data_IF_236360421767
#
_entry.id   IF_236360421767
#
_cell.length_a   1.000
_cell.length_b   1.000
_cell.length_c   1.000
_cell.angle_alpha   90.00
_cell.angle_beta   90.00
_cell.angle_gamma   90.00
#
_symmetry.space_group_name_H-M   'P 1'
#
loop_
_entity.id
_entity.type
_entity.pdbx_description
1 polymer ?
#
# COMPACT_ATOMS: atom_id res chain seq x y z
N UNK A 1 2.73 -1.76 -19.11
CA UNK A 1 1.64 -1.19 -17.85
C UNK A 1 0.45 -0.81 -18.07
N UNK A 2 -0.70 -1.10 -16.92
CA UNK A 2 -1.79 -0.64 -17.03
C UNK A 2 -1.99 0.46 -16.25
N UNK A 3 -3.35 1.13 -16.35
CA UNK A 3 -4.04 1.91 -15.38
C UNK A 3 -5.67 1.95 -14.66
N UNK A 4 -5.85 2.08 -13.97
CA UNK A 4 -6.97 1.89 -13.43
C UNK A 4 -7.07 3.74 -12.47
N UNK A 5 -8.80 3.64 -13.16
CA UNK A 5 -9.29 4.90 -11.82
C UNK A 5 -10.85 4.17 -11.02
N UNK A 6 -10.37 4.67 -10.31
CA UNK A 6 -11.43 4.22 -9.51
C UNK A 6 -12.24 4.74 -8.07
N UNK A 7 -13.79 4.81 -7.57
CA UNK A 7 -13.39 5.59 -6.33
C UNK A 7 -13.64 4.64 -5.03
N UNK A 8 -13.76 5.19 -3.87
CA UNK A 8 -13.86 4.53 -2.73
C UNK A 8 -14.51 5.43 -1.77
N UNK A 9 -15.77 5.05 -1.01
CA UNK A 9 -16.63 5.90 -0.28
C UNK A 9 -15.68 6.08 1.46
N UNK A 10 -14.50 6.49 1.44
CA UNK A 10 -13.53 6.24 2.78
C UNK A 10 -12.73 8.01 2.19
N UNK A 11 -12.48 8.01 3.77
CA UNK A 11 -11.53 9.42 3.57
C UNK A 11 -9.80 8.88 2.75
N UNK A 12 -9.14 9.75 2.26
CA UNK A 12 -8.17 9.55 1.51
C UNK A 12 -7.01 8.59 2.73
N UNK A 13 -6.63 9.37 3.71
CA UNK A 13 -5.73 9.01 4.53
C UNK A 13 -6.09 7.44 5.04
N UNK A 14 -7.50 7.46 5.07
CA UNK A 14 -7.48 5.50 5.47
C UNK A 14 -7.57 4.55 4.12
N UNK A 15 -7.40 5.47 3.42
CA UNK A 15 -6.90 4.36 1.66
C UNK A 15 -5.47 4.42 1.98
N UNK A 16 -4.64 5.51 2.21
CA UNK A 16 -3.47 5.47 2.33
C UNK A 16 -3.13 4.32 3.76
N UNK A 17 -3.94 4.82 4.70
CA UNK A 17 -3.33 3.67 5.76
C UNK A 17 -3.37 2.20 5.51
N UNK A 18 -4.51 1.36 4.65
CA UNK A 18 -4.78 0.52 4.49
C UNK A 18 -3.29 -0.13 3.65
N UNK A 19 -2.78 0.52 2.77
CA UNK A 19 -1.91 0.33 1.99
C UNK A 19 -0.52 0.03 2.61
N UNK A 20 -0.68 1.19 3.82
CA UNK A 20 0.26 1.12 4.30
C UNK A 20 0.66 -0.04 6.05
N UNK A 21 -0.53 -0.53 5.89
CA UNK A 21 -0.38 -1.65 6.76
C UNK A 21 0.01 -2.95 6.30
N UNK A 22 1.25 -3.58 7.22
CA UNK A 22 1.71 -4.50 6.17
C UNK A 22 0.90 -5.93 6.56
N UNK A 23 -0.10 -5.94 7.04
CA UNK A 23 -0.63 -7.35 8.00
C UNK A 23 -1.78 -7.39 7.27
N UNK A 24 -2.83 -6.22 7.10
CA UNK A 24 -3.71 -6.46 5.80
C UNK A 24 -4.07 -7.43 4.59
N UNK A 25 -2.71 -7.83 4.03
CA UNK A 25 -2.36 -8.53 2.67
C UNK A 25 -2.73 -9.92 2.80
N UNK A 26 -2.10 -10.28 4.32
CA UNK A 26 -2.59 -11.63 5.00
C UNK A 26 -3.62 -12.07 5.72
N UNK A 27 -4.46 -10.92 5.65
CA UNK A 27 -6.02 -11.28 6.20
C UNK A 27 -7.19 -11.00 5.24
N UNK A 28 -6.78 -9.94 4.70
CA UNK A 28 -8.07 -9.17 3.35
C UNK A 28 -7.81 -10.05 1.71
N UNK A 29 -6.50 -9.96 1.15
CA UNK A 29 -6.21 -10.48 -0.04
C UNK A 29 -6.31 -12.12 0.01
N UNK A 30 -6.90 -12.62 -0.76
CA UNK A 30 -7.33 -14.22 -0.87
C UNK A 30 -5.75 -14.44 -1.71
N UNK A 31 -5.03 -14.10 -1.97
CA UNK A 31 -3.54 -14.47 -1.72
C UNK A 31 -2.47 -14.25 -1.24
N UNK A 32 -3.13 -13.78 -0.66
CA UNK A 32 -1.66 -13.83 0.84
C UNK A 32 -2.82 -14.37 2.05
N UNK A 33 -3.95 -14.81 1.89
CA UNK A 33 -4.82 -15.90 2.79
C UNK A 33 -3.66 -16.90 3.61
N UNK A 34 -2.72 -16.97 4.04
CA UNK A 34 -2.05 -18.10 5.19
C UNK A 34 -3.00 -17.96 6.28
N UNK A 35 -3.93 -16.99 7.06
CA UNK A 35 -4.53 -16.63 8.03
C UNK A 35 -5.23 -18.14 8.77
N UNK A 36 -5.08 -19.28 8.29
CA UNK A 36 -5.67 -20.66 8.84
C UNK A 36 -3.92 -20.95 9.92
N UNK A 37 -3.07 -20.39 9.46
CA UNK A 37 -1.54 -21.15 10.47
C UNK A 37 -1.78 -20.07 11.87
N UNK A 38 -2.00 -20.96 12.51
CA UNK A 38 -2.18 -20.84 14.17
C UNK A 38 -0.92 -20.15 14.94
N UNK A 39 0.15 -19.97 14.29
CA UNK A 39 1.59 -20.17 14.24
C UNK A 39 2.07 -19.36 13.23
N UNK A 40 0.92 -18.23 12.51
CA UNK A 40 1.66 -16.86 12.23
C UNK A 40 2.23 -15.97 12.94
N UNK A 41 3.36 -15.93 12.31
CA UNK A 41 3.76 -14.17 13.08
C UNK A 41 4.02 -13.63 11.90
N UNK A 42 3.80 -12.35 11.83
CA UNK A 42 4.38 -10.90 11.46
C UNK A 42 5.46 -10.93 11.34
N UNK A 43 6.42 -10.99 9.94
CA UNK A 43 7.31 -10.58 9.91
C UNK A 43 8.02 -9.13 10.36
N UNK A 44 9.21 -9.28 11.17
CA UNK A 44 9.31 -8.13 11.36
C UNK A 44 9.87 -6.74 9.88
N UNK A 45 9.75 -5.88 10.41
CA UNK A 45 9.78 -4.45 9.18
C UNK A 45 10.53 -3.33 9.65
N UNK A 46 11.08 -3.20 9.04
CA UNK A 46 11.81 -1.98 9.17
C UNK A 46 11.22 -0.65 8.66
N UNK A 47 11.22 0.70 9.16
CA UNK A 47 10.58 1.89 8.21
C UNK A 47 12.16 2.72 8.26
N UNK A 48 11.64 3.34 7.31
CA UNK A 48 12.94 4.59 6.49
C UNK A 48 12.19 5.65 6.33
N UNK A 49 12.41 6.60 6.76
CA UNK A 49 11.70 8.11 6.94
C UNK A 49 13.08 8.96 6.25
N UNK A 50 11.82 10.14 5.10
CA UNK A 50 12.31 10.92 4.44
C UNK A 50 11.90 12.59 4.39
N UNK A 51 12.33 13.90 4.28
CA UNK A 51 11.65 14.71 4.34
C UNK A 51 10.17 14.58 3.76
N UNK A 52 9.81 13.92 2.95
CA UNK A 52 8.55 13.79 1.73
C UNK A 52 8.27 12.47 1.98
N UNK A 53 8.44 11.83 3.24
CA UNK A 53 7.62 10.53 3.72
C UNK A 53 8.56 9.46 4.25
N UNK A 54 7.88 8.24 4.18
CA UNK A 54 8.20 7.03 4.78
C UNK A 54 7.68 5.87 4.22
N UNK A 55 8.45 4.86 4.09
CA UNK A 55 8.09 3.44 3.64
C UNK A 55 8.37 2.48 4.75
N UNK A 56 8.28 1.21 4.45
CA UNK A 56 8.02 0.38 5.24
C UNK A 56 8.54 -0.96 4.08
N UNK A 57 9.08 -1.94 4.34
CA UNK A 57 9.80 -3.08 3.63
C UNK A 57 10.06 -4.52 4.58
N UNK A 58 9.20 -5.61 4.25
CA UNK A 58 8.86 -6.85 4.63
C UNK A 58 9.13 -8.08 3.72
N UNK A 59 9.79 -8.67 4.21
CA UNK A 59 9.95 -9.95 3.66
C UNK A 59 9.42 -11.04 3.87
N UNK A 60 8.95 -12.03 3.21
CA UNK A 60 8.23 -12.95 3.35
C UNK A 60 8.56 -14.22 2.46
N UNK A 61 8.82 -15.83 2.85
CA UNK A 61 9.14 -16.97 1.62
C UNK A 61 7.34 -16.69 1.40
N UNK A 62 7.50 -16.53 -0.12
CA UNK A 62 5.99 -17.27 -0.88
C UNK A 62 6.30 -18.44 -1.43
N UNK A 63 5.49 -19.51 -1.17
CA UNK A 63 5.19 -20.96 -2.10
C UNK A 63 4.48 -20.52 -3.42
N UNK A 64 5.62 -20.43 -4.75
CA UNK A 64 4.40 -20.93 -6.20
C UNK A 64 3.49 -21.27 -5.95
N UNK A 65 2.31 -20.92 -6.08
CA UNK A 65 0.93 -21.96 -6.25
C UNK A 65 0.72 -22.09 -7.83
N UNK A 66 0.18 -22.71 -8.50
CA UNK A 66 -0.71 -22.94 -9.75
C UNK A 66 0.54 -22.65 -11.18
N UNK A 67 -0.03 -22.35 -12.15
CA UNK A 67 1.36 -22.12 -12.85
C UNK A 67 2.86 -21.47 -12.72
N UNK A 68 2.66 -20.39 -12.46
CA UNK A 68 3.71 -19.72 -11.34
C UNK A 68 4.55 -20.91 -10.50
N UNK A 69 4.45 -21.58 -10.40
CA UNK A 69 5.65 -22.54 -10.02
C UNK A 69 6.20 -23.53 -10.95
N UNK A 70 6.15 -23.24 -12.05
CA UNK A 70 7.40 -23.47 -12.97
C UNK A 70 8.02 -22.23 -13.39
N UNK A 71 7.61 -20.83 -13.54
CA UNK A 71 8.42 -19.47 -13.67
C UNK A 71 9.04 -19.24 -12.11
N UNK A 72 8.87 -20.01 -10.80
CA UNK A 72 9.66 -19.71 -9.33
C UNK A 72 9.96 -21.12 -9.18
N UNK A 73 11.63 -21.38 -9.30
CA UNK A 73 12.10 -22.89 -8.69
C UNK A 73 12.60 -22.35 -7.44
N UNK A 74 11.83 -22.75 -6.53
CA UNK A 74 12.13 -23.09 -4.86
C UNK A 74 11.33 -22.04 -4.23
N UNK A 75 11.73 -22.54 -2.40
CA UNK A 75 11.37 -21.05 -1.96
C UNK A 75 11.75 -19.50 -2.14
N UNK A 76 11.62 -18.91 -2.74
CA UNK A 76 11.81 -17.86 -3.55
C UNK A 76 11.56 -16.77 -2.02
N UNK A 77 12.23 -15.66 -1.60
CA UNK A 77 11.75 -14.70 -0.98
C UNK A 77 11.23 -13.75 -2.08
N UNK A 78 9.97 -13.29 -0.96
CA UNK A 78 9.05 -12.05 -2.17
C UNK A 78 9.53 -10.72 -0.62
N UNK A 79 10.05 -9.79 -1.40
CA UNK A 79 10.09 -8.39 -0.48
C UNK A 79 9.30 -7.58 -1.22
N UNK A 80 8.37 -6.78 -0.30
CA UNK A 80 6.92 -6.07 -0.35
C UNK A 80 7.54 -4.93 0.29
N UNK A 81 6.83 -3.83 -0.20
CA UNK A 81 7.00 -2.62 0.41
C UNK A 81 6.70 -1.53 0.02
N UNK A 82 5.97 -0.77 0.75
CA UNK A 82 5.34 0.74 0.72
C UNK A 82 5.61 1.70 1.12
N UNK A 83 5.76 2.92 0.22
CA UNK A 83 6.21 4.03 0.79
C UNK A 83 5.52 5.16 0.15
N UNK A 84 5.05 6.31 1.23
CA UNK A 84 4.45 7.72 1.24
C UNK A 84 5.07 8.42 0.56
N UNK A 85 4.67 9.39 -0.34
CA UNK A 85 5.22 10.24 -0.68
C UNK A 85 4.14 11.39 -0.67
N UNK A 86 4.26 12.62 0.21
CA UNK A 86 3.31 13.41 0.45
C UNK A 86 1.90 12.97 0.67
N UNK A 87 0.85 13.12 1.26
CA UNK A 87 -0.53 12.80 2.04
C UNK A 87 -1.04 12.31 1.23
N UNK A 88 -1.08 12.13 -0.13
CA UNK A 88 -2.30 11.14 -0.86
C UNK A 88 -1.58 10.67 -1.93
N UNK A 89 -0.34 9.76 -1.79
CA UNK A 89 -0.02 8.82 -2.69
C UNK A 89 0.87 8.39 -2.44
N UNK A 90 1.17 7.05 -2.25
CA UNK A 90 2.31 5.81 -2.49
C UNK A 90 2.51 5.20 -3.49
N UNK A 91 3.45 4.32 -3.34
CA UNK A 91 4.00 3.61 -4.29
C UNK A 91 4.14 2.19 -3.40
N UNK A 92 3.53 1.31 -4.03
CA UNK A 92 3.86 -0.26 -3.29
C UNK A 92 4.82 -0.87 -4.26
N UNK A 93 6.07 -1.82 -4.00
CA UNK A 93 6.91 -2.19 -4.77
C UNK A 93 6.85 -3.39 -3.89
N UNK A 94 7.10 -4.51 -4.71
CA UNK A 94 6.87 -6.25 -4.99
C UNK A 94 7.94 -7.15 -5.46
N UNK A 95 9.16 -7.23 -4.95
CA UNK A 95 9.96 -7.89 -5.86
C UNK A 95 9.73 -9.38 -5.41
N UNK A 96 9.17 -9.97 -6.41
CA UNK A 96 9.29 -11.80 -6.16
C UNK A 96 10.53 -12.59 -6.54
N UNK A 97 11.64 -11.77 -6.99
CA UNK A 97 12.76 -12.45 -6.96
C UNK A 97 13.52 -11.56 -8.02
N UNK A 98 14.86 -12.00 -8.20
CA UNK A 98 16.05 -10.99 -8.43
C UNK A 98 15.59 -10.50 -9.92
N UNK A 99 14.99 -11.09 -10.75
CA UNK A 99 14.22 -10.29 -12.09
C UNK A 99 12.78 -9.95 -12.02
N UNK A 100 11.95 -10.41 -11.27
CA UNK A 100 10.65 -9.98 -11.06
C UNK A 100 10.29 -9.44 -10.10
N UNK A 101 9.95 -7.90 -11.05
CA UNK A 101 9.20 -6.42 -10.00
C UNK A 101 8.50 -6.34 -10.32
N UNK A 102 7.06 -5.77 -9.48
CA UNK A 102 6.28 -4.81 -10.26
C UNK A 102 6.18 -3.42 -9.31
N UNK A 103 5.40 -2.35 -9.32
CA UNK A 103 5.37 -1.38 -9.16
C UNK A 103 3.85 -0.91 -8.70
N UNK A 104 3.32 -0.69 -8.31
CA UNK A 104 1.43 0.32 -7.79
C UNK A 104 1.92 1.46 -7.32
N UNK A 105 2.15 2.51 -8.31
CA UNK A 105 1.90 4.30 -8.00
C UNK A 105 0.18 4.08 -7.90
N UNK A 106 0.16 4.64 -6.79
CA UNK A 106 -1.32 5.09 -6.38
C UNK A 106 -1.09 6.83 -5.88
N UNK A 107 -2.46 7.79 -6.53
CA UNK A 107 -3.00 8.72 -6.45
C UNK A 107 -4.28 8.47 -6.03
N UNK A 108 -4.41 9.19 -4.71
CA UNK A 108 -5.59 9.42 -4.31
C UNK A 108 -6.13 10.93 -3.89
N UNK A 109 -6.99 11.08 -4.53
CA UNK A 109 -7.69 12.28 -4.69
C UNK A 109 -9.03 13.09 -4.14
N UNK A 110 -8.38 13.46 -2.87
CA UNK A 110 -9.77 13.25 -2.06
C UNK A 110 -10.76 14.24 -2.71
N UNK A 111 -12.16 13.86 -2.95
CA UNK A 111 -13.48 14.16 -3.29
C UNK A 111 -13.60 15.04 -2.32
N UNK A 112 -14.05 14.63 -1.06
CA UNK A 112 -14.84 15.38 -0.47
C UNK A 112 -14.21 14.09 0.73
N UNK A 113 -14.42 14.59 2.52
CA UNK A 113 -14.38 13.66 3.77
C UNK A 113 -14.41 12.25 3.64
N UNK A 114 -15.72 12.07 2.70
CA UNK A 114 -16.35 10.46 2.55
C UNK A 114 -16.08 9.75 1.07
N UNK A 115 -14.96 10.78 0.77
CA UNK A 115 -15.03 9.90 -0.70
C UNK A 115 -13.45 10.19 -1.33
N UNK A 116 -13.05 9.31 -1.73
CA UNK A 116 -11.80 9.42 -2.47
C UNK A 116 -11.51 8.88 -3.92
N UNK A 117 -11.13 9.74 -5.12
CA UNK A 117 -11.10 9.54 -6.10
C UNK A 117 -9.52 8.86 -6.44
N UNK A 118 -9.09 7.48 -6.94
CA UNK A 118 -7.99 6.64 -6.76
C UNK A 118 -7.68 6.66 -8.29
N UNK A 119 -6.31 6.60 -8.58
CA UNK A 119 -5.72 6.71 -10.00
C UNK A 119 -4.72 5.64 -9.50
N UNK A 120 -4.49 4.21 -10.08
CA UNK A 120 -3.09 3.13 -9.41
C UNK A 120 -3.20 3.02 -11.16
N UNK A 121 -1.44 3.28 -11.26
CA UNK A 121 -0.93 2.71 -12.13
C UNK A 121 0.01 1.27 -11.75
N UNK A 122 0.14 0.52 -12.79
CA UNK A 122 0.64 -0.66 -12.60
C UNK A 122 1.78 -0.95 -13.12
N UNK A 123 2.86 -1.03 -12.91
CA UNK A 123 4.27 -0.91 -13.66
C UNK A 123 4.95 -2.57 -13.57
N UNK A 124 5.06 -3.55 -14.63
CA UNK A 124 6.11 -4.79 -13.98
C UNK A 124 7.09 -4.91 -15.30
N UNK A 125 8.21 -5.75 -14.79
CA UNK A 125 9.11 -5.96 -16.01
C UNK A 125 8.93 -7.57 -16.06
N UNK A 126 8.03 -8.38 -15.81
CA UNK A 126 7.20 -9.38 -16.19
C UNK A 126 5.92 -9.40 -17.15
N UNK A 127 5.97 -10.49 -18.36
CA UNK A 127 4.82 -10.60 -18.58
C UNK A 127 4.37 -9.47 -19.55
N UNK A 128 5.52 -8.42 -19.92
CA UNK A 128 4.98 -7.36 -20.33
C UNK A 128 4.28 -6.95 -22.20
N UNK A 129 3.75 -8.55 -22.76
CA UNK A 129 2.83 -8.46 -23.45
C UNK A 129 1.57 -7.93 -23.24
N UNK A 130 1.03 -6.92 -24.54
CA UNK A 130 -0.17 -6.02 -24.24
C UNK A 130 -1.16 -7.38 -23.84
N UNK A 131 -1.36 -8.65 -24.75
CA UNK A 131 -1.75 -9.57 -24.10
C UNK A 131 -2.35 -9.96 -22.60
N UNK A 132 -1.27 -9.99 -21.98
CA UNK A 132 -1.91 -10.01 -21.03
C UNK A 132 -1.84 -9.17 -19.46
N UNK A 133 -2.31 -7.61 -20.24
CA UNK A 133 -2.70 -6.89 -20.01
C UNK A 133 -4.01 -6.64 -18.86
N UNK A 134 -4.84 -7.46 -19.69
CA UNK A 134 -6.25 -7.98 -19.34
C UNK A 134 -6.56 -8.69 -18.06
N UNK A 135 -5.12 -9.66 -18.02
CA UNK A 135 -5.19 -10.38 -16.69
C UNK A 135 -4.58 -10.07 -15.94
N UNK A 136 -3.73 -8.92 -15.82
CA UNK A 136 -2.95 -8.16 -14.95
C UNK A 136 -4.40 -6.77 -13.79
N UNK A 137 -5.33 -6.57 -14.72
CA UNK A 137 -6.27 -5.32 -14.68
C UNK A 137 -7.09 -6.08 -13.88
N UNK A 138 -7.85 -7.43 -14.36
CA UNK A 138 -8.68 -8.47 -13.71
C UNK A 138 -8.49 -8.73 -12.31
N UNK A 139 -7.21 -8.75 -12.11
CA UNK A 139 -6.31 -9.07 -10.79
C UNK A 139 -6.65 -8.26 -10.30
N UNK A 140 -5.80 -6.72 -10.93
CA UNK A 140 -6.29 -5.42 -9.69
C UNK A 140 -7.56 -4.92 -9.60
N UNK A 141 -8.12 -5.45 -10.10
CA UNK A 141 -9.68 -4.83 -9.63
C UNK A 141 -10.47 -5.68 -8.53
N UNK A 142 -9.83 -6.95 -8.75
CA UNK A 142 -10.06 -8.04 -7.43
C UNK A 142 -9.88 -7.81 -5.73
N UNK A 143 -8.23 -7.19 -6.07
CA UNK A 143 -7.49 -6.80 -4.99
C UNK A 143 -8.12 -5.44 -4.78
N UNK A 144 -8.52 -4.41 -5.64
CA UNK A 144 -9.38 -3.34 -5.15
C UNK A 144 -10.33 -3.52 -4.29
N UNK A 145 -11.47 -4.46 -4.79
CA UNK A 145 -12.55 -4.90 -4.39
C UNK A 145 -12.40 -5.70 -2.80
N UNK A 146 -11.36 -6.17 -2.54
CA UNK A 146 -11.00 -6.79 -1.69
C UNK A 146 -11.03 -5.65 -0.26
N UNK A 147 -9.92 -4.55 -0.95
CA UNK A 147 -10.05 -3.68 -0.12
C UNK A 147 -10.73 -2.85 -0.05
N UNK A 148 -11.64 -2.45 -0.95
CA UNK A 148 -12.80 -2.00 -0.59
C UNK A 148 -14.03 -2.13 0.73
N UNK A 149 -13.76 -3.45 0.35
CA UNK A 149 -15.00 -4.47 1.33
C UNK A 149 -13.98 -3.61 2.45
N UNK A 150 -13.46 -3.98 2.91
CA UNK A 150 -12.94 -3.50 4.73
C UNK A 150 -12.94 -1.40 4.59
N UNK A 151 -12.34 -0.74 3.77
CA UNK A 151 -11.89 0.07 3.97
C UNK A 151 -12.66 1.28 4.00
N UNK A 152 -14.14 0.62 3.23
CA UNK A 152 -15.60 1.71 3.43
C UNK A 152 -16.18 1.38 4.76
N UNK A 153 -16.16 0.38 5.46
CA UNK A 153 -16.32 0.23 6.92
C UNK A 153 -15.52 0.76 8.07
N UNK A 154 -15.02 1.27 7.40
CA UNK A 154 -13.59 2.06 8.60
C UNK A 154 -14.29 3.24 9.49
N UNK A 155 -14.42 3.00 10.81
CA UNK A 155 -15.31 3.95 11.79
C UNK A 155 -13.81 4.79 12.84
N UNK A 156 -13.54 5.58 13.30
CA UNK A 156 -14.47 6.85 12.47
C UNK A 156 -13.48 7.08 11.11
N UNK A 157 -14.37 7.43 10.24
CA UNK A 157 -14.13 7.97 8.58
C UNK A 157 -12.89 8.38 8.51
N UNK A 158 -12.55 9.58 9.37
CA UNK A 158 -10.99 9.77 9.11
C UNK A 158 -10.15 9.53 10.13
N UNK A 159 -8.67 9.47 10.22
CA UNK A 159 -8.14 8.44 11.41
C UNK A 159 -8.48 9.78 12.10
N UNK A 160 -8.22 9.06 13.45
CA UNK A 160 -7.94 10.13 14.86
C UNK A 160 -6.65 11.04 15.15
N UNK A 161 -6.85 12.03 15.02
CA UNK A 161 -5.62 12.74 14.92
C UNK A 161 -4.66 12.88 16.22
N UNK A 162 -4.93 11.92 17.24
CA UNK A 162 -4.05 11.72 18.40
C UNK A 162 -3.84 10.09 18.32
N UNK A 163 -2.66 10.00 18.83
CA UNK A 163 -2.65 8.48 19.20
C UNK A 163 -3.14 7.80 20.68
N UNK A 164 -4.17 8.23 20.84
CA UNK A 164 -4.44 7.94 22.23
C UNK A 164 -6.10 7.84 21.45
N UNK A 165 -6.12 7.62 20.95
CA UNK A 165 -7.93 7.36 20.12
C UNK A 165 -8.00 6.30 19.32
N UNK A 166 -6.91 5.31 19.41
CA UNK A 166 -6.77 4.18 18.34
C UNK A 166 -6.06 3.05 19.59
N UNK A 167 -6.21 1.89 19.50
CA UNK A 167 -5.27 1.12 20.16
C UNK A 167 -4.42 0.47 19.17
N UNK A 168 -3.29 0.59 18.66
CA UNK A 168 -2.45 0.72 17.86
C UNK A 168 -1.07 -0.27 18.39
N UNK A 169 -1.35 -1.27 17.41
CA UNK A 169 0.10 -2.63 17.72
C UNK A 169 1.66 -2.46 16.90
N UNK A 170 2.13 -3.44 16.91
CA UNK A 170 3.81 -3.17 16.63
C UNK A 170 3.08 -2.79 14.93
N UNK A 171 2.48 -3.51 14.30
CA UNK A 171 2.20 -2.99 12.64
C UNK A 171 1.67 -2.30 12.34
N UNK A 172 1.38 -1.11 13.21
CA UNK A 172 1.13 0.06 12.75
C UNK A 172 1.70 1.26 13.15
N UNK A 173 3.07 0.46 13.29
CA UNK A 173 3.97 1.68 13.24
C UNK A 173 4.29 2.67 12.17
N UNK A 174 4.23 2.57 10.61
CA UNK A 174 4.02 3.16 9.66
C UNK A 174 2.88 4.09 9.42
N UNK A 175 1.39 3.59 10.14
CA UNK A 175 0.22 4.64 9.73
C UNK A 175 0.51 5.58 11.16
N UNK A 176 1.17 5.34 12.24
CA UNK A 176 1.33 6.10 12.95
C UNK A 176 2.65 7.56 12.48
N UNK A 177 3.45 7.30 11.77
CA UNK A 177 4.62 7.72 10.89
C UNK A 177 4.05 8.44 10.02
N UNK A 178 2.87 7.76 9.46
CA UNK A 178 1.88 8.74 8.16
C UNK A 178 0.90 9.75 9.29
N UNK A 179 0.66 9.45 9.81
CA UNK A 179 -0.17 10.58 10.52
C UNK A 179 0.29 11.83 11.26
N UNK A 180 1.71 11.18 11.81
CA UNK A 180 2.99 12.55 12.15
C UNK A 180 2.61 13.11 11.03
N UNK A 181 3.39 13.20 9.92
CA UNK A 181 3.63 13.52 8.47
C UNK A 181 2.40 14.68 8.46
N UNK A 182 0.89 13.88 8.08
CA UNK A 182 -0.46 14.44 8.03
C UNK A 182 -0.70 15.58 9.05
N UNK A 183 -0.14 15.78 9.80
CA UNK A 183 -0.57 16.82 11.32
C UNK A 183 0.79 17.70 10.88
N UNK A 184 1.75 17.61 10.59
CA UNK A 184 3.15 18.24 10.13
C UNK A 184 2.50 19.05 8.58
N UNK A 185 1.58 18.27 7.74
CA UNK A 185 1.75 19.13 6.45
C UNK A 185 0.81 19.91 7.34
N UNK A 186 -0.33 19.83 7.67
CA UNK A 186 -1.56 20.32 7.79
C UNK A 186 -1.97 21.43 8.96
N UNK A 187 -0.32 21.74 9.66
CA UNK A 187 -0.22 22.49 10.59
C UNK A 187 0.51 23.89 9.75
N UNK A 188 1.32 23.69 8.61
CA UNK A 188 2.01 24.63 7.61
C UNK A 188 0.88 24.74 6.24
N UNK A 189 -0.23 24.35 6.55
CA UNK A 189 -1.63 24.49 5.64
C UNK A 189 -1.26 23.69 4.68
N UNK A 190 -1.05 23.31 4.07
CA UNK A 190 -0.34 22.16 3.04
C UNK A 190 0.41 23.22 2.22
N UNK A 191 1.19 23.80 2.41
CA UNK A 191 1.80 24.49 1.54
C UNK A 191 3.33 23.42 1.55
N UNK A 192 3.64 24.12 0.39
CA UNK A 192 5.31 23.69 -0.07
C UNK A 192 6.17 24.94 0.17
N UNK A 193 7.26 24.50 1.49
CA UNK A 193 8.11 25.33 1.62
C UNK A 193 8.80 25.46 0.10
N UNK A 194 8.79 26.41 -0.31
CA UNK A 194 9.11 26.54 -2.16
C UNK A 194 10.64 27.34 -1.54
N UNK A 195 11.20 27.36 -0.83
CA UNK A 195 12.30 27.94 -0.29
C UNK A 195 13.21 26.47 0.22
N UNK A 196 12.73 25.44 0.50
CA UNK A 196 13.35 24.58 0.93
C UNK A 196 13.95 23.89 -0.53
N UNK A 197 13.20 24.39 -1.43
CA UNK A 197 13.29 23.31 -2.87
C UNK A 197 14.42 23.73 -3.63
N UNK A 198 14.38 25.06 -3.43
CA UNK A 198 15.72 25.93 -3.75
C UNK A 198 17.25 25.94 -3.42
N UNK A 199 17.20 25.40 -2.01
CA UNK A 199 18.42 25.13 -0.72
C UNK A 199 18.91 23.40 -1.71
N UNK A 200 18.66 23.07 -2.26
CA UNK A 200 19.26 21.56 -3.19
C UNK A 200 19.90 22.02 -4.67
#
# INVERSE_FOLDING_TARGET
CTTLGFSLRANYARVVENALDPAHAEFVHFVGRKGKDPDYQMPDYQTQESEWGAGMEVRFRTQAGGLFKYFRPGDTETIAGTTFHGPAQFITRIRMNARMSSFQYAFDTPVDEYETRSFLINARNFFVSPLLDGIVDKRSRAIIAEDRAVIEKIEPVAPPRGSTADFSVKADAIQLIYRRYLRGWESRGWRIDSEAIHRE
#
